data_IF_587948759407
#
_entry.id   IF_587948759407
#
_cell.length_a   1.000
_cell.length_b   1.000
_cell.length_c   1.000
_cell.angle_alpha   90.00
_cell.angle_beta   90.00
_cell.angle_gamma   90.00
#
_symmetry.space_group_name_H-M   'P 1'
#
loop_
_entity.id
_entity.type
_entity.pdbx_description
1 polymer ?
#
# COMPACT_ATOMS: atom_id res chain seq x y z
N UNK A 1 -9.48 4.75 5.33
CA UNK A 1 -8.23 4.12 4.46
C UNK A 1 -7.25 5.03 5.06
N UNK A 2 -5.71 3.87 5.34
CA UNK A 2 -4.69 4.93 5.92
C UNK A 2 -3.78 4.07 4.66
N UNK A 3 -3.03 5.36 4.50
CA UNK A 3 -1.51 5.07 3.47
C UNK A 3 -0.31 6.09 4.34
N UNK A 4 0.51 4.84 4.15
CA UNK A 4 2.11 4.85 4.88
C UNK A 4 2.83 4.86 3.88
N UNK A 5 3.70 6.02 3.91
CA UNK A 5 4.50 5.84 2.74
C UNK A 5 6.03 5.90 3.28
N UNK A 6 7.15 5.92 2.35
CA UNK A 6 8.31 6.22 3.11
C UNK A 6 9.41 5.30 2.26
N UNK A 7 10.56 5.57 2.43
CA UNK A 7 11.81 4.72 1.66
C UNK A 7 12.04 3.63 2.14
N UNK A 8 12.79 2.99 1.71
CA UNK A 8 13.10 1.02 1.09
C UNK A 8 13.86 0.90 3.36
N UNK A 9 13.38 0.46 3.84
CA UNK A 9 13.70 -0.26 5.21
C UNK A 9 13.76 0.80 6.31
N UNK A 10 12.39 2.14 5.84
CA UNK A 10 12.15 3.13 6.90
C UNK A 10 11.60 2.37 7.92
N UNK A 11 11.02 1.01 8.30
CA UNK A 11 10.30 0.64 9.35
C UNK A 11 8.87 0.62 9.03
N UNK A 12 8.04 0.89 7.91
CA UNK A 12 6.74 1.09 7.65
C UNK A 12 5.85 0.27 8.31
N UNK A 13 5.85 -1.13 8.24
CA UNK A 13 5.01 -2.23 8.68
C UNK A 13 5.50 -2.12 10.42
N UNK A 14 6.46 -2.13 10.74
CA UNK A 14 6.82 -2.15 11.97
C UNK A 14 5.70 -0.50 12.73
N UNK A 15 5.89 0.32 12.34
CA UNK A 15 5.33 1.68 12.57
C UNK A 15 3.66 0.92 12.78
N UNK A 16 3.08 0.77 11.87
CA UNK A 16 1.77 0.34 11.72
C UNK A 16 1.24 -0.93 12.49
N UNK A 17 2.14 -2.10 12.90
CA UNK A 17 1.75 -2.93 14.10
C UNK A 17 2.45 -2.22 15.37
N UNK A 18 2.99 -1.43 15.44
CA UNK A 18 2.97 -0.52 16.47
C UNK A 18 1.39 -0.02 17.28
N UNK A 19 1.39 0.95 16.31
CA UNK A 19 0.16 1.59 16.39
C UNK A 19 -0.63 0.31 16.58
N UNK A 20 -2.05 -0.99 15.95
CA UNK A 20 -2.37 -1.64 16.02
C UNK A 20 -2.32 -2.42 16.83
N UNK A 21 -1.10 -3.30 17.00
CA UNK A 21 -1.20 -4.06 18.01
C UNK A 21 -0.53 -5.57 16.69
N UNK A 22 -0.32 -6.65 16.72
CA UNK A 22 0.33 -7.13 15.64
C UNK A 22 -1.27 -8.37 15.62
N UNK A 23 -1.82 -8.75 16.70
CA UNK A 23 -3.18 -9.51 16.83
C UNK A 23 -4.17 -8.74 16.15
N UNK A 24 -3.96 -7.61 15.79
CA UNK A 24 -5.21 -6.38 15.41
C UNK A 24 -5.45 -6.30 13.77
N UNK A 25 -3.82 -6.79 13.25
CA UNK A 25 -3.57 -6.68 11.78
C UNK A 25 -3.79 -7.98 11.07
N UNK A 26 -3.86 -7.98 9.68
CA UNK A 26 -4.08 -9.15 8.84
C UNK A 26 -3.16 -8.46 7.79
N UNK A 27 -1.62 -9.09 7.88
CA UNK A 27 -0.93 -8.39 6.57
C UNK A 27 -0.85 -9.31 5.44
N UNK A 28 -0.83 -8.30 4.21
CA UNK A 28 -0.58 -9.54 2.95
C UNK A 28 0.08 -8.63 2.40
N UNK A 29 1.28 -9.36 2.32
CA UNK A 29 2.86 -8.71 1.81
C UNK A 29 2.99 -9.01 0.22
N UNK A 30 2.80 -7.97 -0.52
CA UNK A 30 2.46 -7.60 -2.22
C UNK A 30 1.35 -8.39 -2.92
N UNK A 31 -0.19 -8.42 -2.13
CA UNK A 31 -1.08 -8.94 -2.53
C UNK A 31 -2.19 -8.33 -1.73
N UNK A 32 -3.28 -8.77 -2.45
CA UNK A 32 -4.53 -8.03 -1.98
C UNK A 32 -5.89 -9.66 -1.64
N UNK A 33 -5.97 -9.69 -0.27
CA UNK A 33 -6.91 -10.89 0.22
C UNK A 33 -8.18 -10.78 -0.73
N UNK A 34 -8.39 -12.31 -1.05
CA UNK A 34 -9.53 -12.70 -1.32
C UNK A 34 -10.73 -12.36 -0.28
N UNK A 35 -12.06 -12.32 -0.81
CA UNK A 35 -13.26 -12.51 -0.34
C UNK A 35 -13.22 -13.05 1.23
N UNK A 36 -12.85 -14.47 0.85
CA UNK A 36 -13.13 -14.95 1.93
C UNK A 36 -11.93 -14.55 3.41
N UNK A 37 -11.10 -14.21 3.00
CA UNK A 37 -9.63 -13.34 3.73
C UNK A 37 -10.69 -12.16 4.44
N UNK A 38 -11.18 -11.33 3.44
CA UNK A 38 -11.89 -9.96 3.83
C UNK A 38 -12.93 -10.40 4.67
N UNK A 39 -13.44 -11.35 4.58
CA UNK A 39 -14.88 -11.75 5.53
C UNK A 39 -14.02 -12.11 6.77
N UNK A 40 -13.31 -12.63 6.70
CA UNK A 40 -12.61 -12.99 8.00
C UNK A 40 -11.99 -12.48 8.96
N UNK A 41 -10.76 -11.30 8.39
CA UNK A 41 -10.86 -10.10 8.83
C UNK A 41 -11.62 -9.13 9.77
N UNK A 42 -12.93 -9.21 8.96
CA UNK A 42 -14.27 -8.25 9.42
C UNK A 42 -15.11 -9.30 10.22
N UNK A 43 -14.87 -10.10 10.62
CA UNK A 43 -15.76 -11.17 11.75
C UNK A 43 -14.61 -11.11 12.74
N UNK A 44 -12.54 -11.02 12.59
CA UNK A 44 -12.45 -11.56 13.95
C UNK A 44 -11.85 -9.79 14.30
N UNK A 45 -12.69 -8.67 13.60
CA UNK A 45 -12.69 -7.52 13.96
C UNK A 45 -11.13 -7.07 14.00
N UNK A 46 -9.87 -6.97 12.67
CA UNK A 46 -8.75 -7.05 12.29
C UNK A 46 -8.65 -6.38 11.74
N UNK A 47 -7.49 -5.69 11.28
CA UNK A 47 -7.47 -4.24 9.91
C UNK A 47 -6.32 -4.70 9.00
N UNK A 48 -7.10 -4.96 7.64
CA UNK A 48 -6.19 -5.32 6.47
C UNK A 48 -5.20 -4.44 6.42
N UNK A 49 -3.90 -5.10 6.61
CA UNK A 49 -2.84 -4.16 6.06
C UNK A 49 -2.36 -4.85 4.66
N UNK A 50 -2.16 -3.92 3.63
CA UNK A 50 -1.31 -4.27 2.32
C UNK A 50 -0.14 -3.80 2.54
N UNK A 51 1.13 -4.52 2.77
CA UNK A 51 2.69 -4.23 2.27
C UNK A 51 2.78 -4.53 1.04
N UNK A 52 3.60 -3.57 1.06
CA UNK A 52 4.53 -3.34 0.00
C UNK A 52 3.56 -3.18 -1.94
N UNK A 53 2.84 -2.33 -1.77
CA UNK A 53 1.76 -2.30 -2.56
C UNK A 53 2.65 -2.02 -3.71
N UNK A 54 3.26 -1.71 -3.75
CA UNK A 54 4.40 -1.09 -5.31
C UNK A 54 4.97 -2.44 -6.05
N UNK A 55 5.05 -3.17 -5.08
CA UNK A 55 5.67 -4.55 -5.45
C UNK A 55 4.50 -5.56 -6.06
N UNK A 56 3.32 -5.14 -5.56
CA UNK A 56 2.06 -5.73 -5.72
C UNK A 56 1.56 -5.12 -7.67
N UNK A 57 1.88 -3.81 -7.73
CA UNK A 57 1.20 -3.40 -8.87
C UNK A 57 2.35 -3.37 -10.26
N UNK A 58 3.99 -3.51 -9.62
CA UNK A 58 5.19 -4.28 -10.41
C UNK A 58 4.54 -5.97 -10.85
N UNK A 59 4.32 -6.56 -10.43
CA UNK A 59 3.72 -7.79 -10.71
C UNK A 59 2.39 -8.11 -11.82
N UNK A 60 1.28 -6.82 -11.22
CA UNK A 60 0.18 -6.47 -12.07
C UNK A 60 0.57 -6.32 -13.69
N UNK A 61 1.28 -5.60 -13.53
CA UNK A 61 2.04 -4.71 -15.11
C UNK A 61 2.47 -6.04 -15.72
N UNK A 62 3.15 -6.89 -14.73
CA UNK A 62 4.42 -7.65 -15.68
C UNK A 62 3.64 -8.62 -16.08
N UNK A 63 2.15 -9.12 -15.74
CA UNK A 63 1.24 -10.03 -16.15
C UNK A 63 0.29 -9.24 -16.77
N UNK A 64 0.40 -8.07 -17.38
CA UNK A 64 -0.46 -7.74 -18.46
C UNK A 64 -1.48 -6.75 -18.09
N UNK A 65 -1.85 -7.03 -16.66
CA UNK A 65 -2.99 -6.56 -16.03
C UNK A 65 -3.33 -5.22 -15.97
N UNK A 66 -4.29 -4.61 -15.30
CA UNK A 66 -4.62 -3.26 -14.77
C UNK A 66 -4.89 -3.11 -13.29
N UNK A 67 -3.59 -3.04 -12.94
CA UNK A 67 -3.85 -2.77 -10.85
C UNK A 67 -4.68 -1.92 -10.98
N UNK A 68 -4.67 -0.64 -11.65
CA UNK A 68 -6.19 0.39 -10.92
C UNK A 68 -7.37 0.00 -10.62
N UNK A 69 -7.59 -0.87 -11.39
CA UNK A 69 -8.87 -1.37 -11.30
C UNK A 69 -9.15 -2.31 -10.25
N UNK A 70 -8.40 -3.12 -10.23
CA UNK A 70 -8.50 -4.46 -8.99
C UNK A 70 -8.47 -2.90 -7.56
N UNK A 71 -7.26 -2.38 -7.83
CA UNK A 71 -7.10 -2.06 -6.23
C UNK A 71 -8.12 -1.23 -6.12
N UNK A 72 -8.56 -0.14 -6.55
CA UNK A 72 -9.72 0.83 -6.66
C UNK A 72 -10.95 0.14 -6.00
N UNK A 73 -11.48 -0.98 -6.42
CA UNK A 73 -12.30 -1.79 -6.22
C UNK A 73 -12.13 -2.46 -4.83
N UNK A 74 -10.99 -3.09 -4.78
CA UNK A 74 -10.44 -3.32 -3.33
C UNK A 74 -10.94 -1.94 -2.26
N UNK A 75 -10.33 -1.09 -2.55
CA UNK A 75 -9.81 0.09 -0.99
C UNK A 75 -11.29 0.57 -1.36
N UNK A 76 -12.46 0.73 -2.32
CA UNK A 76 -14.03 0.99 -2.12
C UNK A 76 -14.68 -0.06 -1.19
N UNK A 77 -14.28 -1.33 -1.00
CA UNK A 77 -14.91 -2.16 -0.44
C UNK A 77 -14.45 -2.43 1.28
N UNK A 78 -13.15 -2.03 1.01
CA UNK A 78 -12.26 -2.32 2.76
C UNK A 78 -11.72 -0.62 2.69
N UNK A 79 -12.99 0.29 3.45
CA UNK A 79 -12.48 1.63 3.72
C UNK A 79 -11.41 1.85 5.04
N UNK A 80 -11.32 0.67 5.86
CA UNK A 80 -10.46 0.65 6.81
C UNK A 80 -9.36 0.09 7.31
N UNK A 81 -8.73 -0.58 5.71
CA UNK A 81 -7.69 -0.68 5.33
C UNK A 81 -6.39 0.11 5.74
N UNK A 82 -5.35 -0.46 5.86
CA UNK A 82 -3.94 0.15 5.83
C UNK A 82 -3.29 0.30 4.77
N UNK A 83 -2.99 0.97 3.47
CA UNK A 83 -1.95 0.58 2.65
C UNK A 83 -0.44 1.23 3.09
N UNK A 84 0.39 0.30 2.71
CA UNK A 84 1.91 0.53 2.70
C UNK A 84 2.60 0.63 1.27
N UNK A 85 3.37 0.85 0.96
CA UNK A 85 3.96 1.37 -0.17
C UNK A 85 5.13 2.42 -0.19
N UNK A 86 6.45 2.12 -0.53
CA UNK A 86 8.01 2.23 -0.88
C UNK A 86 7.39 3.87 -1.64
N UNK A 87 8.31 5.16 -1.55
CA UNK A 87 8.44 5.66 -2.00
C UNK A 87 9.34 5.27 -3.32
N UNK A 88 8.96 5.27 -4.39
CA UNK A 88 9.35 4.73 -5.78
C UNK A 88 9.44 5.77 -6.48
N UNK A 89 10.35 6.16 -7.42
CA UNK A 89 10.57 7.49 -8.30
C UNK A 89 11.47 8.48 -7.93
N UNK A 90 12.57 7.90 -6.76
CA UNK A 90 13.37 8.91 -6.29
C UNK A 90 14.72 8.35 -7.20
N UNK A 91 15.59 9.28 -7.54
CA UNK A 91 16.91 8.81 -8.19
C UNK A 91 16.63 8.70 -9.99
N UNK A 92 17.57 8.08 -10.49
CA UNK A 92 17.90 7.90 -11.85
C UNK A 92 16.45 7.50 -12.43
N UNK A 93 15.82 8.42 -13.59
CA UNK A 93 15.15 8.28 -14.30
C UNK A 93 15.96 7.12 -14.86
N UNK A 94 14.86 5.72 -15.38
CA UNK A 94 15.39 4.31 -15.89
C UNK A 94 15.39 4.36 -17.37
N UNK A 95 16.30 4.00 -18.16
CA UNK A 95 15.99 3.53 -19.19
C UNK A 95 14.98 2.61 -19.77
N UNK A 96 14.96 1.53 -18.90
CA UNK A 96 13.55 0.86 -19.36
C UNK A 96 12.62 1.13 -19.54
N UNK A 97 11.89 0.44 -20.40
CA UNK A 97 10.59 1.43 -20.62
C UNK A 97 9.26 0.85 -19.34
N UNK A 98 9.63 -0.35 -19.19
CA UNK A 98 8.73 -0.74 -17.93
C UNK A 98 8.84 -0.52 -16.52
N UNK A 99 10.30 -0.15 -16.89
CA UNK A 99 10.57 0.54 -15.34
C UNK A 99 9.79 1.99 -15.02
N UNK A 100 10.24 2.77 -16.21
CA UNK A 100 9.40 3.79 -16.26
C UNK A 100 7.89 3.61 -15.90
N UNK A 101 7.62 3.03 -16.79
CA UNK A 101 5.70 3.09 -16.91
C UNK A 101 5.27 2.36 -15.33
N UNK A 102 5.99 1.51 -14.76
CA UNK A 102 6.29 0.96 -13.20
C UNK A 102 6.12 2.53 -12.17
N UNK A 103 7.04 3.08 -12.47
CA UNK A 103 7.58 4.36 -11.30
C UNK A 103 6.25 5.34 -11.65
N UNK A 104 5.89 5.65 -12.81
CA UNK A 104 5.43 6.70 -13.50
C UNK A 104 3.42 6.02 -12.78
N UNK A 105 3.19 4.72 -13.04
CA UNK A 105 1.54 4.66 -12.39
C UNK A 105 1.79 4.02 -10.91
N UNK A 106 2.61 4.07 -10.54
CA UNK A 106 2.44 3.92 -8.80
C UNK A 106 2.56 5.11 -8.57
N UNK A 107 3.49 6.00 -9.12
CA UNK A 107 3.19 7.74 -8.16
C UNK A 107 1.65 7.93 -8.94
N UNK A 108 0.71 7.62 -9.96
CA UNK A 108 -0.63 7.93 -10.02
C UNK A 108 -1.70 7.20 -8.98
N UNK A 109 -0.98 6.21 -8.55
CA UNK A 109 -1.67 5.22 -8.20
C UNK A 109 -1.56 6.12 -6.51
N UNK A 110 -0.59 6.52 -6.23
CA UNK A 110 -0.62 7.10 -4.52
C UNK A 110 -1.06 8.12 -4.93
N UNK A 111 -1.32 9.13 -5.77
CA UNK A 111 -2.01 10.44 -5.57
C UNK A 111 -3.39 9.93 -5.60
N UNK A 112 -3.70 9.33 -5.97
CA UNK A 112 -5.45 8.71 -5.93
C UNK A 112 -5.81 8.47 -4.70
N UNK A 113 -4.76 7.50 -4.07
CA UNK A 113 -4.71 6.46 -2.62
C UNK A 113 -5.02 8.06 -1.94
N UNK A 114 -3.92 8.97 -1.86
CA UNK A 114 -3.76 10.17 -0.64
C UNK A 114 -4.55 10.55 -0.38
N UNK A 115 -5.76 11.18 -2.28
CA UNK A 115 -7.01 12.02 -2.03
C UNK A 115 -8.28 11.13 -1.29
N UNK A 116 -7.78 10.03 -1.35
CA UNK A 116 -9.14 8.99 -0.77
C UNK A 116 -8.57 8.99 0.58
N UNK A 117 -7.42 8.58 0.97
CA UNK A 117 -7.25 8.11 2.49
C UNK A 117 -7.68 9.26 3.49
N UNK A 118 -8.28 9.15 4.83
CA UNK A 118 -8.58 9.79 5.85
C UNK A 118 -6.84 10.19 6.50
N UNK A 119 -6.13 9.67 6.19
CA UNK A 119 -4.81 10.06 7.26
C UNK A 119 -3.90 9.14 6.02
N UNK A 120 -2.48 10.38 5.72
CA UNK A 120 -1.31 9.84 4.86
C UNK A 120 -0.31 9.81 5.98
N UNK A 121 0.87 8.95 6.54
CA UNK A 121 1.87 9.41 6.99
C UNK A 121 3.08 9.07 6.12
N UNK A 122 3.98 9.58 6.50
CA UNK A 122 5.08 9.12 5.62
C UNK A 122 6.33 9.23 7.08
N UNK A 123 7.18 7.93 7.00
CA UNK A 123 7.76 6.85 7.57
C UNK A 123 9.08 7.09 7.80
N UNK A 124 9.76 7.86 8.96
CA UNK A 124 11.54 7.61 8.27
C UNK A 124 12.03 7.69 9.31
N UNK A 125 13.17 6.28 9.06
CA UNK A 125 13.77 6.20 10.42
C UNK A 125 12.97 5.19 11.50
N UNK A 126 11.93 4.61 11.16
CA UNK A 126 10.80 4.32 12.44
C UNK A 126 9.80 5.17 12.70
N UNK A 127 9.82 6.71 12.63
CA UNK A 127 9.04 7.70 12.93
C UNK A 127 8.21 7.90 12.00
N UNK A 128 7.28 8.06 12.57
CA UNK A 128 5.83 8.81 11.74
C UNK A 128 5.54 10.12 11.78
N UNK A 129 5.77 10.59 10.11
CA UNK A 129 5.14 12.26 9.90
C UNK A 129 3.65 12.47 9.27
N UNK A 130 2.88 12.51 9.83
CA UNK A 130 1.61 12.91 9.58
C UNK A 130 1.74 13.79 8.07
N UNK A 131 0.98 13.36 7.57
CA UNK A 131 1.30 14.31 6.52
C UNK A 131 -0.52 14.72 5.84
N UNK A 132 -1.07 14.24 6.20
CA UNK A 132 -2.88 14.85 5.85
C UNK A 132 -3.47 13.49 6.95
#
# INVERSE_FOLDING_TARGET
MKLVIGGYAQGKLRYVIQENGEAGCMVYDASLPDDAQQKAAAEGGRILVIDHLHRWIREMLTAGKEPEQILFSFLHENRDCIVICDEIGNGIVPIDPLEREYRERTGRILIEIAKQADEVVRVICGIGQKIK
#
